data_IF_281736505756
#
_entry.id   IF_281736505756
#
_cell.length_a   1.000
_cell.length_b   1.000
_cell.length_c   1.000
_cell.angle_alpha   90.00
_cell.angle_beta   90.00
_cell.angle_gamma   90.00
#
_symmetry.space_group_name_H-M   'P 1'
#
loop_
_entity.id
_entity.type
_entity.pdbx_description
1 polymer ?
#
# COMPACT_ATOMS: atom_id res chain seq x y z
N UNK A 1 12.58 22.02 -7.02
CA UNK A 1 13.28 21.86 -5.58
C UNK A 1 14.63 21.51 -5.34
N UNK A 2 15.42 21.36 -4.40
CA UNK A 2 16.70 21.39 -4.53
C UNK A 2 16.69 19.75 -3.74
N UNK A 3 17.06 18.26 -4.51
CA UNK A 3 17.19 17.66 -3.56
C UNK A 3 18.89 17.72 -3.09
N UNK A 4 19.10 16.82 -1.98
CA UNK A 4 20.21 16.67 -1.21
C UNK A 4 20.74 15.46 -2.15
N UNK A 5 21.94 15.42 -1.42
CA UNK A 5 22.69 14.31 -2.25
C UNK A 5 22.20 13.07 -1.25
N UNK A 6 22.13 13.60 -0.69
CA UNK A 6 21.58 12.53 0.61
C UNK A 6 20.59 11.58 0.06
N UNK A 7 19.46 12.49 -0.56
CA UNK A 7 18.15 12.13 -0.80
C UNK A 7 18.37 11.28 -2.21
N UNK A 8 19.41 11.71 -2.92
CA UNK A 8 19.55 11.20 -4.55
C UNK A 8 20.42 10.05 -4.22
N UNK A 9 21.47 9.74 -3.19
CA UNK A 9 22.14 8.26 -2.69
C UNK A 9 20.84 7.48 -2.41
N UNK A 10 19.81 7.68 -1.37
CA UNK A 10 18.64 6.81 -0.78
C UNK A 10 17.77 6.58 -1.44
N UNK A 11 17.01 7.42 -2.55
CA UNK A 11 16.61 7.17 -3.52
C UNK A 11 17.09 6.42 -5.19
N UNK A 12 18.81 6.36 -4.70
CA UNK A 12 18.97 5.37 -5.49
C UNK A 12 19.44 3.99 -5.15
N UNK A 13 19.85 3.83 -4.37
CA UNK A 13 19.41 2.31 -3.11
C UNK A 13 18.29 2.06 -3.17
N UNK A 14 17.27 2.57 -2.69
CA UNK A 14 15.82 1.94 -2.32
C UNK A 14 15.19 1.79 -4.05
N UNK A 15 15.59 2.28 -4.67
CA UNK A 15 15.22 2.42 -5.75
C UNK A 15 15.69 1.00 -6.90
N UNK A 16 17.19 0.79 -6.26
CA UNK A 16 17.77 -0.47 -7.14
C UNK A 16 17.51 -1.87 -6.46
N UNK A 17 17.01 -1.45 -4.87
CA UNK A 17 16.12 -2.68 -3.66
C UNK A 17 14.83 -2.89 -4.61
N UNK A 18 13.91 -1.92 -4.80
CA UNK A 18 13.26 -2.35 -5.62
C UNK A 18 13.42 -3.13 -6.88
N UNK A 19 13.95 -2.76 -7.91
CA UNK A 19 14.53 -3.70 -8.75
C UNK A 19 14.70 -5.00 -8.65
N UNK A 20 15.65 -5.01 -7.45
CA UNK A 20 16.09 -6.43 -7.01
C UNK A 20 15.26 -7.34 -6.48
N UNK A 21 14.63 -6.75 -5.36
CA UNK A 21 13.80 -7.56 -4.78
C UNK A 21 12.41 -8.07 -5.92
N UNK A 22 11.79 -7.06 -6.99
CA UNK A 22 11.22 -7.19 -8.32
C UNK A 22 11.58 -8.40 -9.41
N UNK A 23 13.10 -8.76 -9.36
CA UNK A 23 13.62 -9.99 -9.49
C UNK A 23 14.05 -11.36 -9.26
N UNK A 24 13.50 -10.67 -7.92
CA UNK A 24 13.89 -11.99 -6.91
C UNK A 24 12.78 -12.70 -6.71
N UNK A 25 12.80 -14.67 -7.42
CA UNK A 25 11.24 -15.32 -7.41
C UNK A 25 10.78 -15.32 -5.45
N UNK A 26 11.81 -15.22 -4.47
CA UNK A 26 11.11 -15.93 -3.22
C UNK A 26 10.82 -14.64 -2.16
N UNK A 27 11.06 -13.52 -2.45
CA UNK A 27 11.35 -12.20 -1.91
C UNK A 27 10.90 -11.18 -2.53
N UNK A 28 10.43 -11.04 -3.93
CA UNK A 28 9.30 -9.75 -4.46
C UNK A 28 7.85 -10.49 -4.39
N UNK A 29 7.71 -11.59 -4.33
CA UNK A 29 6.52 -12.55 -4.95
C UNK A 29 6.13 -13.51 -4.21
N UNK A 30 5.80 -13.89 -3.28
CA UNK A 30 5.01 -15.17 -2.48
C UNK A 30 3.97 -15.95 -3.33
N UNK A 31 4.62 -17.42 -4.06
CA UNK A 31 3.62 -17.93 -4.72
C UNK A 31 2.58 -18.33 -3.68
N UNK A 32 1.23 -18.05 -4.09
CA UNK A 32 0.25 -18.57 -3.50
C UNK A 32 -0.49 -19.12 -4.61
N UNK A 33 -0.83 -20.22 -4.50
CA UNK A 33 -1.52 -20.71 -5.86
C UNK A 33 -2.88 -20.88 -6.22
N UNK A 34 -3.12 -19.02 -7.14
CA UNK A 34 -3.90 -18.42 -7.53
C UNK A 34 -4.12 -17.92 -8.97
N UNK A 35 -4.41 -17.16 -9.92
CA UNK A 35 -4.35 -16.91 -11.31
C UNK A 35 -3.37 -15.48 -11.13
N UNK A 36 -3.39 -14.97 -10.21
CA UNK A 36 -2.65 -13.61 -10.12
C UNK A 36 -0.93 -13.79 -9.78
N UNK A 37 -0.88 -15.41 -9.27
CA UNK A 37 1.01 -15.71 -9.30
C UNK A 37 1.82 -15.36 -7.93
N UNK A 38 1.08 -14.29 -7.90
CA UNK A 38 2.35 -13.73 -6.17
C UNK A 38 1.88 -12.65 -5.85
N UNK A 39 1.94 -13.05 -4.27
CA UNK A 39 2.21 -11.71 -2.91
C UNK A 39 2.93 -10.51 -3.22
N UNK A 40 3.18 -9.44 -3.41
CA UNK A 40 4.32 -8.79 -3.68
C UNK A 40 4.80 -7.64 -2.18
N UNK A 41 6.14 -7.86 -2.16
CA UNK A 41 6.63 -6.97 -1.01
C UNK A 41 7.46 -5.89 -2.13
N UNK A 42 7.10 -5.38 -3.24
CA UNK A 42 8.05 -4.93 -4.16
C UNK A 42 8.10 -3.25 -3.77
N UNK A 43 7.07 -2.99 -3.13
CA UNK A 43 6.59 -1.46 -3.11
C UNK A 43 7.06 -1.18 -1.66
N UNK A 44 7.63 -2.25 -0.50
CA UNK A 44 8.37 -1.39 0.67
C UNK A 44 9.01 -0.56 0.61
N UNK A 45 10.12 -1.04 -0.05
CA UNK A 45 11.31 -0.10 -0.34
C UNK A 45 10.68 1.35 -0.89
N UNK A 46 9.66 1.84 -1.52
CA UNK A 46 8.86 2.84 -2.06
C UNK A 46 7.76 3.32 -0.43
N UNK A 47 7.63 2.66 -0.06
CA UNK A 47 6.89 3.17 1.45
C UNK A 47 8.09 3.63 2.64
N UNK A 48 9.03 3.16 2.00
CA UNK A 48 10.10 3.76 3.21
C UNK A 48 10.55 5.00 2.56
N UNK A 49 11.37 5.06 1.48
CA UNK A 49 11.42 6.25 0.62
C UNK A 49 10.48 7.18 0.94
N UNK A 50 8.89 7.04 1.03
CA UNK A 50 8.16 8.48 1.56
C UNK A 50 8.15 8.67 3.14
N UNK A 51 8.97 7.43 3.78
CA UNK A 51 8.59 7.61 5.12
C UNK A 51 10.01 8.42 6.05
N UNK A 52 11.08 8.75 4.84
CA UNK A 52 12.26 8.44 5.11
C UNK A 52 12.99 9.62 4.86
N UNK A 53 12.75 9.82 3.41
CA UNK A 53 13.36 11.20 2.89
C UNK A 53 11.93 12.39 2.26
N UNK A 54 10.60 11.73 2.30
CA UNK A 54 9.41 12.43 1.98
C UNK A 54 9.09 12.43 0.74
N UNK A 55 7.64 12.84 0.20
CA UNK A 55 6.47 12.51 -0.92
C UNK A 55 7.57 12.44 -2.26
N UNK A 56 8.18 13.58 -2.64
CA UNK A 56 8.69 13.40 -3.75
C UNK A 56 10.08 11.98 -4.18
N UNK A 57 10.91 11.38 -3.08
CA UNK A 57 11.71 10.71 -2.74
C UNK A 57 10.73 8.94 -3.12
N UNK A 58 9.72 8.97 -2.55
CA UNK A 58 8.46 8.10 -2.41
C UNK A 58 8.23 8.15 -3.86
N UNK A 59 7.77 9.26 -4.51
CA UNK A 59 6.96 8.87 -5.58
C UNK A 59 8.08 8.94 -6.66
N UNK A 60 9.27 9.24 -6.40
CA UNK A 60 10.57 8.95 -7.49
C UNK A 60 11.11 7.27 -7.29
N UNK A 61 10.89 6.45 -6.00
CA UNK A 61 11.27 5.15 -5.87
C UNK A 61 10.09 4.77 -6.68
N UNK A 62 8.71 5.16 -6.38
CA UNK A 62 7.50 4.30 -6.97
C UNK A 62 7.43 4.23 -8.60
N UNK A 63 8.00 5.83 -9.26
CA UNK A 63 8.02 5.91 -10.53
C UNK A 63 9.03 4.47 -11.23
N UNK A 64 10.45 4.35 -10.42
CA UNK A 64 11.34 3.56 -10.69
C UNK A 64 10.38 2.02 -10.59
N UNK A 65 9.63 1.78 -9.78
CA UNK A 65 8.93 0.40 -9.70
C UNK A 65 7.57 0.28 -11.12
N UNK A 66 7.17 1.12 -11.01
CA UNK A 66 6.56 1.45 -11.68
C UNK A 66 6.87 1.20 -13.47
N UNK A 67 8.40 1.66 -13.80
CA UNK A 67 8.80 1.11 -14.86
C UNK A 67 9.32 -0.34 -14.67
N UNK A 68 9.41 -0.98 -13.95
CA UNK A 68 9.75 -1.92 -13.76
C UNK A 68 8.75 -2.78 -13.79
N UNK A 69 7.49 -2.75 -13.32
CA UNK A 69 6.38 -3.41 -13.52
C UNK A 69 5.72 -3.64 -15.21
N UNK A 70 6.03 -1.91 -15.83
CA UNK A 70 6.17 -2.01 -17.30
C UNK A 70 7.18 -3.04 -18.13
N UNK A 71 8.26 -3.04 -17.42
CA UNK A 71 9.15 -3.88 -18.27
C UNK A 71 8.96 -5.07 -18.21
N UNK A 72 7.97 -5.93 -17.04
CA UNK A 72 8.61 -7.12 -16.70
C UNK A 72 6.96 -7.48 -17.35
N UNK A 73 5.96 -6.79 -17.53
CA UNK A 73 4.93 -6.92 -18.20
C UNK A 73 5.09 -7.17 -19.95
N UNK A 74 6.00 -6.93 -20.37
CA UNK A 74 6.33 -7.36 -22.01
C UNK A 74 7.23 -8.87 -22.11
N UNK A 75 7.66 -9.15 -20.97
CA UNK A 75 8.06 -10.80 -20.48
C UNK A 75 7.45 -11.50 -19.92
N UNK A 76 6.13 -11.47 -19.31
CA UNK A 76 5.27 -12.08 -18.75
C UNK A 76 4.41 -12.93 -19.79
N UNK A 77 4.26 -14.00 -19.80
CA UNK A 77 3.27 -14.87 -20.38
C UNK A 77 2.12 -14.76 -20.18
N UNK A 78 1.58 -14.36 -19.09
CA UNK A 78 -0.03 -14.30 -19.10
C UNK A 78 -0.54 -12.81 -19.57
N UNK A 79 -1.63 -12.67 -20.05
CA UNK A 79 -2.09 -12.30 -21.40
C UNK A 79 -2.96 -10.83 -20.33
N UNK A 80 -3.20 -11.14 -18.94
CA UNK A 80 -3.97 -10.11 -18.52
C UNK A 80 -2.85 -8.88 -17.83
N UNK A 81 -2.14 -9.46 -17.02
CA UNK A 81 -1.05 -8.44 -16.66
C UNK A 81 -0.44 -7.96 -17.89
N UNK A 82 -0.18 -8.82 -18.82
CA UNK A 82 0.57 -7.67 -20.24
C UNK A 82 -0.37 -6.87 -20.51
N UNK A 83 -1.49 -6.71 -20.39
CA UNK A 83 -2.38 -5.92 -21.09
C UNK A 83 -2.75 -4.44 -19.97
N UNK A 84 -2.76 -5.18 -18.59
CA UNK A 84 -2.93 -4.18 -17.44
C UNK A 84 -1.78 -3.28 -17.50
N UNK A 85 -0.39 -4.23 -17.56
CA UNK A 85 1.03 -3.31 -16.97
C UNK A 85 1.61 -2.67 -18.48
N UNK A 86 0.79 -2.86 -19.57
CA UNK A 86 1.19 -2.22 -20.61
C UNK A 86 0.74 -0.93 -20.96
N UNK A 87 -0.63 -0.72 -19.89
CA UNK A 87 -0.69 0.58 -19.76
C UNK A 87 0.20 1.71 -18.78
N UNK A 88 0.98 2.50 -19.45
CA UNK A 88 1.65 3.01 -18.47
C UNK A 88 0.92 4.18 -17.52
N UNK A 89 -0.95 4.64 -17.07
CA UNK A 89 -1.26 5.14 -16.53
C UNK A 89 -1.14 4.01 -15.37
N UNK A 90 -1.54 2.99 -15.52
CA UNK A 90 -1.59 1.85 -15.07
C UNK A 90 -0.42 1.43 -13.84
N UNK A 91 0.58 1.14 -14.90
CA UNK A 91 1.80 1.04 -14.18
C UNK A 91 2.68 1.57 -13.46
N UNK A 92 2.68 3.48 -13.57
CA UNK A 92 3.09 4.22 -12.66
C UNK A 92 2.36 5.27 -11.96
N UNK A 93 1.17 5.31 -12.24
CA UNK A 93 0.34 5.92 -10.86
C UNK A 93 -0.04 5.82 -9.92
N UNK A 94 0.01 4.28 -9.60
CA UNK A 94 -0.53 3.65 -8.24
C UNK A 94 0.46 3.59 -7.41
N UNK A 95 2.01 3.32 -8.36
CA UNK A 95 3.05 3.10 -7.77
C UNK A 95 4.20 4.48 -7.59
N UNK A 96 3.37 5.31 -7.91
CA UNK A 96 4.11 6.83 -7.34
C UNK A 96 3.54 7.32 -6.10
N UNK A 97 2.12 6.79 -6.12
CA UNK A 97 0.90 7.20 -5.17
C UNK A 97 1.34 6.72 -3.15
N UNK A 98 1.94 5.48 -3.95
CA UNK A 98 2.16 4.75 -2.93
C UNK A 98 3.35 5.79 -1.33
N UNK A 99 4.23 5.84 -2.44
CA UNK A 99 4.84 6.71 -1.70
C UNK A 99 4.77 8.20 -1.02
N UNK A 100 3.88 8.95 -1.96
CA UNK A 100 3.51 9.87 -1.66
C UNK A 100 2.16 9.53 -0.25
N UNK A 101 1.18 8.62 -0.79
CA UNK A 101 0.08 8.38 0.62
C UNK A 101 1.16 7.73 1.72
N UNK A 102 2.25 7.25 1.62
CA UNK A 102 3.26 6.35 2.98
C UNK A 102 3.24 7.99 4.05
N UNK A 103 4.37 8.89 2.75
CA UNK A 103 4.67 10.13 3.91
C UNK A 103 3.14 10.47 4.34
N UNK A 104 2.30 11.01 3.77
CA UNK A 104 1.30 11.86 4.08
C UNK A 104 0.47 10.92 6.01
N UNK A 105 0.21 9.59 5.57
CA UNK A 105 -0.36 9.25 6.57
C UNK A 105 0.82 9.28 7.49
N UNK A 106 2.32 8.84 7.42
CA UNK A 106 3.07 8.73 8.50
C UNK A 106 2.72 9.16 9.13
N UNK A 107 2.84 11.20 8.39
CA UNK A 107 2.92 12.49 9.24
C UNK A 107 1.28 12.65 10.13
N UNK A 108 0.60 12.25 9.59
CA UNK A 108 -0.58 12.84 10.23
C UNK A 108 -0.55 11.45 11.29
N UNK A 109 -0.51 10.54 11.45
CA UNK A 109 -0.13 9.61 12.48
C UNK A 109 1.08 10.12 13.46
N UNK A 110 1.30 10.56 13.41
CA UNK A 110 2.73 11.36 14.45
C UNK A 110 1.70 12.78 15.05
N UNK A 111 0.90 13.56 14.57
CA UNK A 111 0.39 14.31 15.03
C UNK A 111 -1.23 14.00 16.16
N UNK A 112 -1.22 14.95 16.78
CA UNK A 112 -2.22 14.57 17.72
C UNK A 112 -3.66 14.86 16.94
N UNK A 113 -3.78 15.85 16.10
CA UNK A 113 -5.17 16.32 15.08
C UNK A 113 -4.68 15.57 14.19
N UNK A 114 -4.28 14.91 13.31
CA UNK A 114 -4.20 14.21 12.27
C UNK A 114 -4.42 12.88 13.02
N UNK A 115 -4.38 11.98 13.85
CA UNK A 115 -4.90 10.57 14.20
C UNK A 115 -6.23 11.20 14.26
N UNK A 116 -6.77 11.99 14.97
CA UNK A 116 -8.29 12.18 14.99
C UNK A 116 -8.64 12.15 13.96
N UNK A 117 -8.33 12.78 12.72
CA UNK A 117 -8.57 12.65 11.24
C UNK A 117 -8.34 11.45 10.24
N UNK A 118 -6.97 10.60 11.01
CA UNK A 118 -7.40 9.50 10.58
C UNK A 118 -8.16 8.51 10.90
N UNK A 119 -8.60 8.57 12.22
CA UNK A 119 -9.75 8.12 13.06
C UNK A 119 -10.72 7.89 12.09
N UNK A 120 -11.56 9.37 11.95
CA UNK A 120 -12.64 10.10 11.14
C UNK A 120 -12.92 9.15 10.21
N UNK A 121 -11.65 9.29 9.12
CA UNK A 121 -11.82 8.61 7.90
C UNK A 121 -12.01 7.36 8.01
N UNK A 122 -11.35 6.98 8.69
CA UNK A 122 -11.17 5.00 8.71
C UNK A 122 -13.01 4.82 9.43
N UNK A 123 -13.22 5.37 10.17
CA UNK A 123 -14.28 5.12 11.07
C UNK A 123 -15.18 5.16 9.48
N UNK A 124 -15.49 5.90 8.43
CA UNK A 124 -16.54 6.39 7.97
C UNK A 124 -15.91 5.42 6.42
N UNK A 125 -14.74 5.09 6.21
CA UNK A 125 -14.65 4.02 5.25
C UNK A 125 -15.10 2.89 5.42
N UNK A 126 -14.69 2.46 6.45
CA UNK A 126 -15.29 0.91 7.21
C UNK A 126 -17.04 0.83 7.58
N UNK A 127 -17.90 2.05 8.07
CA UNK A 127 -18.25 2.03 8.14
C UNK A 127 -19.32 2.15 7.25
N UNK A 128 -18.80 2.84 6.02
CA UNK A 128 -19.70 3.03 4.73
C UNK A 128 -19.44 1.36 4.07
N UNK A 129 -18.27 0.77 4.13
CA UNK A 129 -18.12 -1.03 3.48
C UNK A 129 -19.72 -1.78 4.88
N UNK A 130 -19.16 -1.86 6.02
CA UNK A 130 -20.48 -2.49 6.52
C UNK A 130 -21.45 -2.76 6.66
N UNK A 131 -22.21 -1.24 5.97
CA UNK A 131 -23.17 -0.78 5.34
C UNK A 131 -23.88 -1.62 3.86
N UNK A 132 -22.60 -1.63 2.75
CA UNK A 132 -23.12 -1.88 1.90
C UNK A 132 -23.02 -3.37 1.95
N UNK A 133 -21.81 -4.12 2.33
CA UNK A 133 -21.79 -5.41 2.58
C UNK A 133 -22.74 -6.54 3.12
N UNK A 134 -24.09 -5.70 3.79
CA UNK A 134 -24.91 -6.75 4.07
C UNK A 134 -26.46 -5.77 3.43
N UNK A 135 -26.14 -5.21 2.35
CA UNK A 135 -27.57 -5.19 1.24
C UNK A 135 -28.43 -6.00 1.73
N UNK A 136 -28.67 -7.47 1.77
CA UNK A 136 -29.66 -8.46 1.62
C UNK A 136 -30.27 -8.44 2.99
N UNK A 137 -29.93 -8.18 3.80
CA UNK A 137 -30.18 -7.96 5.27
C UNK A 137 -31.03 -6.56 5.77
N UNK A 138 -31.70 -6.89 7.05
CA UNK A 138 -32.64 -5.75 7.60
C UNK A 138 -31.97 -4.70 7.53
N UNK A 139 -32.38 -3.33 7.90
CA UNK A 139 -31.89 -2.26 7.80
C UNK A 139 -31.22 -1.85 9.35
N UNK A 140 -31.78 -2.62 10.42
CA UNK A 140 -30.67 -2.47 11.59
C UNK A 140 -29.56 -3.33 11.65
N UNK A 141 -29.35 -4.47 11.26
CA UNK A 141 -28.12 -5.19 10.69
C UNK A 141 -27.25 -4.45 9.90
N UNK A 142 -27.46 -4.15 8.53
CA UNK A 142 -26.65 -3.01 8.27
C UNK A 142 -26.04 -1.72 8.71
N UNK A 143 -26.75 -1.04 9.88
CA UNK A 143 -26.59 -0.07 10.92
C UNK A 143 -25.78 -0.73 11.71
N UNK A 144 -25.89 -1.68 12.60
CA UNK A 144 -25.19 -2.45 13.31
C UNK A 144 -23.86 -2.90 12.72
N UNK A 145 -23.77 -3.65 11.40
CA UNK A 145 -22.09 -3.80 10.78
C UNK A 145 -21.44 -2.67 10.47
N UNK A 146 -22.42 -1.59 9.88
CA UNK A 146 -21.46 -0.09 10.04
C UNK A 146 -20.71 0.06 11.13
N UNK A 147 -21.63 0.10 12.25
CA UNK A 147 -21.06 0.88 13.47
C UNK A 147 -19.78 0.17 14.08
N UNK A 148 -20.11 -1.28 14.18
CA UNK A 148 -19.49 -1.99 14.56
C UNK A 148 -17.86 -2.12 13.90
N UNK A 149 -17.96 -2.07 11.95
CA UNK A 149 -16.61 -1.99 11.56
C UNK A 149 -16.27 -0.97 11.50
N UNK A 150 -16.92 0.34 11.39
CA UNK A 150 -16.56 1.49 12.53
C UNK A 150 -15.67 2.25 13.61
N UNK A 151 -16.40 0.87 14.32
CA UNK A 151 -15.83 1.07 15.64
C UNK A 151 -14.28 0.07 15.98
N UNK A 152 -14.42 -0.89 15.09
CA UNK A 152 -12.95 -2.18 14.59
C UNK A 152 -11.99 -1.16 14.07
N UNK A 153 -12.30 -0.49 13.05
CA UNK A 153 -11.23 0.70 12.55
C UNK A 153 -10.68 1.75 12.70
N UNK A 154 -11.53 2.13 13.98
CA UNK A 154 -11.06 3.20 15.28
C UNK A 154 -10.47 2.56 16.40
N UNK A 155 -10.54 1.55 16.79
CA UNK A 155 -10.17 0.75 17.66
C UNK A 155 -8.74 0.06 17.09
N UNK A 156 -8.69 0.00 16.09
CA UNK A 156 -7.61 -0.71 15.48
C UNK A 156 -6.66 0.52 15.35
N UNK A 157 -6.83 1.39 14.85
CA UNK A 157 -5.76 3.18 14.69
C UNK A 157 -5.89 3.06 16.43
N UNK A 158 -6.62 3.12 17.24
CA UNK A 158 -6.46 3.41 18.74
C UNK A 158 -5.53 2.57 19.79
N UNK A 159 -5.62 1.23 19.05
CA UNK A 159 -4.66 0.44 19.48
C UNK A 159 -3.06 0.26 19.54
N UNK A 160 -2.73 0.57 17.94
CA UNK A 160 -1.82 1.08 16.57
C UNK A 160 -1.62 2.49 17.63
N UNK A 161 -2.17 3.30 17.89
CA UNK A 161 -1.42 4.66 18.51
C UNK A 161 -1.46 4.63 19.62
N UNK A 162 -1.61 4.23 20.65
CA UNK A 162 -1.64 3.63 21.56
C UNK A 162 -0.29 2.80 22.85
N UNK A 163 -0.10 1.93 21.96
CA UNK A 163 0.83 1.04 22.22
C UNK A 163 2.16 1.73 21.75
N UNK A 164 2.64 2.95 21.44
CA UNK A 164 3.94 3.76 20.77
C UNK A 164 3.62 4.39 19.84
N UNK A 165 4.60 6.10 20.40
CA UNK A 165 4.76 7.12 19.64
C UNK A 165 5.79 6.65 18.13
N UNK A 166 5.69 5.58 17.79
CA UNK A 166 6.52 4.94 17.43
C UNK A 166 5.88 3.85 16.17
N UNK A 167 4.45 3.47 16.41
CA UNK A 167 3.75 3.03 15.10
C UNK A 167 3.31 3.51 13.44
N UNK A 168 3.50 4.49 13.45
CA UNK A 168 3.26 5.54 12.01
C UNK A 168 3.89 4.94 11.09
N UNK A 169 4.72 4.31 10.90
CA UNK A 169 5.15 3.31 10.10
C UNK A 169 4.70 2.57 9.48
N UNK A 170 3.56 1.74 10.31
CA UNK A 170 3.00 0.63 9.87
C UNK A 170 1.58 1.06 9.53
N UNK A 171 1.05 2.26 9.93
CA UNK A 171 0.09 2.36 9.08
C UNK A 171 0.22 3.04 7.85
N UNK A 172 1.51 3.96 7.75
CA UNK A 172 2.06 4.04 6.38
C UNK A 172 1.71 2.91 5.35
N UNK A 173 2.61 2.10 5.89
CA UNK A 173 2.87 0.77 5.08
C UNK A 173 1.49 -0.05 4.57
N UNK A 174 0.02 -0.12 5.30
CA UNK A 174 -1.11 -0.26 5.45
C UNK A 174 -1.17 0.29 4.11
N UNK A 175 -1.66 1.62 4.34
CA UNK A 175 -2.24 2.55 3.36
C UNK A 175 -1.40 2.49 2.30
N UNK A 176 0.14 2.53 2.06
CA UNK A 176 0.50 2.70 0.77
C UNK A 176 0.32 0.97 0.10
N UNK A 177 0.15 0.24 0.88
CA UNK A 177 -0.04 -1.57 0.02
C UNK A 177 -1.40 -0.86 -0.13
N UNK A 178 -2.42 -0.50 0.22
CA UNK A 178 -3.54 -0.37 -0.15
C UNK A 178 -3.92 0.32 -1.46
N UNK A 179 -3.34 1.73 -1.67
CA UNK A 179 -2.89 2.24 -2.38
C UNK A 179 -2.49 1.64 -4.03
N UNK A 180 -1.82 0.61 -3.61
CA UNK A 180 -1.12 -0.22 -5.06
C UNK A 180 -2.32 -1.13 -5.27
N UNK A 181 -2.53 -1.31 -4.55
CA UNK A 181 -3.94 -3.01 -5.03
C UNK A 181 -5.01 -2.35 -5.18
N UNK A 182 -5.77 -1.03 -4.41
CA UNK A 182 -6.73 0.15 -5.15
C UNK A 182 -6.49 0.60 -6.58
N UNK A 183 -5.46 1.25 -6.73
CA UNK A 183 -5.18 1.96 -7.67
C UNK A 183 -4.59 1.46 -8.80
N UNK A 184 -4.19 -0.15 -8.67
CA UNK A 184 -3.91 -1.01 -9.63
C UNK A 184 -5.44 -1.69 -10.35
N UNK A 185 -6.13 -2.37 -9.07
CA UNK A 185 -7.06 -2.87 -9.45
C UNK A 185 -8.40 -2.36 -10.23
N UNK A 186 -8.85 -0.34 -9.56
CA UNK A 186 -9.89 0.29 -9.79
C UNK A 186 -9.40 0.79 -10.89
N UNK A 187 -7.89 1.29 -11.51
CA UNK A 187 -7.92 1.85 -12.94
C UNK A 187 -8.09 0.54 -14.15
N UNK A 188 -7.57 -0.84 -13.94
CA UNK A 188 -7.33 -1.89 -14.59
C UNK A 188 -9.36 -2.67 -14.91
N UNK A 189 -10.22 -2.10 -13.93
CA UNK A 189 -11.90 -2.02 -14.13
C UNK A 189 -12.06 -0.68 -14.72
N UNK A 190 -12.08 0.60 -14.40
CA UNK A 190 -12.40 1.40 -15.29
C UNK A 190 -11.49 1.66 -16.77
N UNK A 191 -10.73 0.89 -17.22
CA UNK A 191 -10.24 0.59 -18.41
C UNK A 191 -10.81 -0.44 -18.99
N UNK A 192 -11.57 -1.38 -18.42
CA UNK A 192 -12.33 -2.65 -18.89
C UNK A 192 -11.36 -3.71 -19.03
N UNK A 193 -10.02 -3.94 -18.84
CA UNK A 193 -9.13 -4.97 -19.10
C UNK A 193 -9.67 -5.82 -17.82
N UNK A 194 -9.99 -5.65 -16.70
CA UNK A 194 -10.44 -6.52 -15.70
C UNK A 194 -11.71 -6.62 -15.28
N UNK A 195 -12.92 -7.22 -15.33
CA UNK A 195 -14.11 -7.28 -14.69
C UNK A 195 -14.05 -7.19 -12.87
N UNK A 196 -15.11 -6.38 -12.53
CA UNK A 196 -14.97 -5.68 -11.40
C UNK A 196 -15.26 -6.26 -9.91
N UNK A 197 -15.30 -7.68 -10.29
CA UNK A 197 -15.99 -9.05 -9.55
C UNK A 197 -14.82 -9.61 -9.35
N UNK A 198 -13.85 -9.88 -10.69
CA UNK A 198 -12.20 -10.57 -10.47
C UNK A 198 -11.46 -9.43 -10.27
N UNK A 199 -11.87 -8.06 -10.26
CA UNK A 199 -11.10 -7.12 -9.57
C UNK A 199 -10.97 -7.23 -7.80
N UNK A 200 -12.32 -7.16 -7.73
CA UNK A 200 -12.56 -7.22 -6.24
C UNK A 200 -12.42 -8.34 -5.11
N UNK A 201 -12.14 -9.64 -5.92
CA UNK A 201 -11.64 -10.98 -5.98
C UNK A 201 -9.59 -10.81 -5.29
N UNK A 202 -8.95 -10.45 -6.39
CA UNK A 202 -7.91 -10.60 -6.68
C UNK A 202 -7.71 -9.62 -5.31
N UNK A 203 -8.05 -8.09 -4.92
CA UNK A 203 -8.27 -7.24 -4.02
C UNK A 203 -7.99 -8.05 -2.33
N UNK A 204 -8.98 -8.12 -2.16
CA UNK A 204 -9.27 -9.01 -1.51
C UNK A 204 -8.31 -10.51 -0.81
N UNK A 205 -8.29 -11.12 -1.61
CA UNK A 205 -7.55 -12.20 -1.46
C UNK A 205 -5.55 -11.92 -1.62
N UNK A 206 -5.82 -11.16 -1.86
CA UNK A 206 -3.97 -10.67 -2.03
C UNK A 206 -3.45 -9.39 -1.12
N UNK A 207 -4.81 -8.49 -1.51
CA UNK A 207 -4.65 -7.31 -0.61
C UNK A 207 -4.21 -7.19 0.96
N UNK A 208 -4.74 -8.22 1.91
CA UNK A 208 -5.01 -7.87 2.66
C UNK A 208 -3.78 -8.95 3.60
N UNK A 209 -3.45 -9.92 3.17
CA UNK A 209 -2.09 -10.63 3.08
C UNK A 209 -0.90 -9.61 2.91
N UNK A 210 -0.53 -9.18 1.97
CA UNK A 210 0.29 -7.72 1.20
C UNK A 210 0.37 -6.60 2.21
N UNK A 211 -0.33 -6.46 2.55
CA UNK A 211 -0.50 -4.93 3.42
C UNK A 211 -0.16 -5.43 4.69
N UNK A 212 -0.17 -6.99 5.28
CA UNK A 212 -0.05 -7.78 6.77
C UNK A 212 1.34 -7.24 6.51
N UNK A 213 2.04 -8.09 5.76
CA UNK A 213 3.53 -8.01 5.38
C UNK A 213 4.15 -7.24 5.18
N UNK A 214 3.92 -6.05 4.32
CA UNK A 214 4.19 -4.89 4.51
C UNK A 214 4.46 -4.04 5.82
N UNK A 215 3.22 -4.12 6.59
CA UNK A 215 3.22 -3.46 7.69
C UNK A 215 4.46 -3.97 9.09
N UNK A 216 4.07 -5.59 8.61
CA UNK A 216 5.58 -6.30 9.72
C UNK A 216 6.78 -5.84 8.96
N UNK A 217 7.43 -5.92 7.87
CA UNK A 217 8.73 -5.45 7.60
C UNK A 217 8.64 -4.14 7.67
N UNK A 218 7.88 -3.02 7.41
CA UNK A 218 8.15 -1.67 7.35
C UNK A 218 8.15 -1.33 8.66
N UNK A 219 7.94 -1.29 9.63
CA UNK A 219 8.01 -1.52 11.33
C UNK A 219 9.17 -2.11 11.61
N UNK A 220 9.55 -3.20 11.16
CA UNK A 220 10.89 -3.85 11.74
C UNK A 220 12.00 -3.24 10.70
N UNK A 221 12.30 -3.01 9.50
CA UNK A 221 12.93 -2.19 9.31
C UNK A 221 12.88 -0.93 9.95
N UNK A 222 12.02 -0.02 9.88
CA UNK A 222 11.75 1.25 10.61
C UNK A 222 12.90 1.51 12.02
N UNK A 223 12.41 0.44 12.47
CA UNK A 223 13.02 0.43 14.58
C UNK A 223 14.52 -0.03 14.32
N UNK A 224 14.50 -1.27 13.28
CA UNK A 224 16.01 -1.40 13.03
C UNK A 224 17.28 -0.33 12.62
N UNK A 225 16.70 0.97 11.40
CA UNK A 225 17.04 1.57 11.02
C UNK A 225 17.33 2.82 12.06
N UNK A 226 16.32 3.43 13.03
CA UNK A 226 16.26 4.68 13.98
C UNK A 226 17.30 3.88 15.00
N UNK A 227 16.99 2.66 15.59
CA UNK A 227 18.63 2.19 16.48
C UNK A 227 19.70 2.90 16.05
N UNK A 228 20.18 2.40 15.03
CA UNK A 228 21.27 2.52 14.04
C UNK A 228 21.59 4.44 14.47
N UNK A 229 20.21 5.25 14.31
CA UNK A 229 20.69 6.55 13.80
C UNK A 229 20.70 7.49 15.36
N UNK A 230 20.26 6.93 16.21
CA UNK A 230 20.33 7.21 18.01
C UNK A 230 22.03 6.83 18.83
N UNK A 231 22.31 6.07 18.14
CA UNK A 231 23.81 5.69 18.51
C UNK A 231 24.86 6.66 17.96
#
# INVERSE_FOLDING_TARGET
MKLSTRQITLVGILGAMTVALGLLPVGGFIPVPTPAGSATTMHIPTILAGIFEGPVAGAIVGAIFGGFSFWRAQTNPNPVAKLMFSNPVIAFLPRMLIGVVSHYVYTLARGTRGRFFLMCVTMVALGHTGYWSLVEQSQAVRWLAAIALGATGVAAVVIINQKSSKQGPALAAICGSFTNTIGVMGLSTLFKYVPVQAAAAVGITHGIPEAVVAMVLTDLIYRGTRTIREQ
#
